data_IF_365108030480
#
_entry.id   IF_365108030480
#
_cell.length_a   1.000
_cell.length_b   1.000
_cell.length_c   1.000
_cell.angle_alpha   90.00
_cell.angle_beta   90.00
_cell.angle_gamma   90.00
#
_symmetry.space_group_name_H-M   'P 1'
#
loop_
_entity.id
_entity.type
_entity.pdbx_description
1 polymer ?
#
# COMPACT_ATOMS: atom_id res chain seq x y z
N UNK A 1 13.55 3.71 27.35
CA UNK A 1 13.56 2.46 26.55
C UNK A 1 12.34 2.58 26.15
N UNK A 2 12.15 2.49 24.75
CA UNK A 2 10.59 2.70 23.62
C UNK A 2 9.87 2.11 24.57
N UNK A 3 8.48 2.56 24.98
CA UNK A 3 7.06 1.72 25.47
C UNK A 3 6.65 0.98 24.40
N UNK A 4 5.43 -0.07 24.61
CA UNK A 4 4.80 -1.32 23.68
C UNK A 4 4.28 -0.79 22.86
N UNK A 5 3.22 0.53 23.09
CA UNK A 5 2.82 1.51 21.93
C UNK A 5 3.89 2.03 20.95
N UNK A 6 5.16 2.69 21.54
CA UNK A 6 5.95 2.71 20.10
C UNK A 6 6.74 1.61 19.54
N UNK A 7 6.46 0.62 20.23
CA UNK A 7 7.73 -0.54 19.13
C UNK A 7 6.44 -1.05 18.43
N UNK A 8 5.06 -0.93 18.63
CA UNK A 8 3.77 -1.23 17.78
C UNK A 8 3.80 -0.61 16.69
N UNK A 9 3.71 0.60 16.73
CA UNK A 9 3.64 1.78 15.81
C UNK A 9 5.26 1.53 14.57
N UNK A 10 6.16 1.87 15.39
CA UNK A 10 7.39 0.75 14.60
C UNK A 10 7.06 -0.18 12.86
N UNK A 11 6.65 -1.01 14.11
CA UNK A 11 6.15 -2.16 13.31
C UNK A 11 4.91 -2.43 12.28
N UNK A 12 4.43 -1.29 12.51
CA UNK A 12 3.17 -1.38 11.75
C UNK A 12 3.92 -0.12 10.61
N UNK A 13 4.77 0.39 10.87
CA UNK A 13 5.27 1.70 9.64
C UNK A 13 6.47 0.49 8.92
N UNK A 14 6.77 -0.25 9.57
CA UNK A 14 7.94 -1.28 8.69
C UNK A 14 7.50 -2.10 7.74
N UNK A 15 6.10 -2.60 8.48
CA UNK A 15 5.33 -3.14 7.39
C UNK A 15 4.46 -2.48 6.30
N UNK A 16 4.35 -1.37 6.53
CA UNK A 16 3.44 -0.65 5.26
C UNK A 16 4.46 0.06 4.56
N UNK A 17 5.83 0.29 4.79
CA UNK A 17 6.89 0.52 4.02
C UNK A 17 7.37 -0.56 2.71
N UNK A 18 6.66 -1.70 3.58
CA UNK A 18 7.73 -3.04 2.78
C UNK A 18 6.63 -3.19 1.84
N UNK A 19 5.16 -3.30 2.27
CA UNK A 19 4.21 -3.50 0.98
C UNK A 19 4.33 -2.59 0.10
N UNK A 20 4.19 -0.91 0.78
CA UNK A 20 4.79 -0.08 -0.40
C UNK A 20 5.55 -0.28 -1.35
N UNK A 21 6.88 -0.85 -1.16
CA UNK A 21 8.02 -1.24 -1.40
C UNK A 21 7.36 -2.47 -3.02
N UNK A 22 6.88 -3.63 -2.19
CA UNK A 22 6.41 -4.39 -3.01
C UNK A 22 5.26 -3.94 -4.55
N UNK A 23 4.32 -3.00 -3.80
CA UNK A 23 3.48 -2.52 -4.68
C UNK A 23 3.96 -1.86 -5.98
N UNK A 24 5.10 -0.95 -5.81
CA UNK A 24 5.55 -0.19 -6.49
C UNK A 24 6.83 -1.16 -7.68
N UNK A 25 7.34 -2.05 -6.73
CA UNK A 25 7.84 -2.90 -7.59
C UNK A 25 7.70 -3.67 -8.66
N UNK A 26 5.96 -4.04 -8.40
CA UNK A 26 5.48 -5.13 -8.95
C UNK A 26 4.20 -4.03 -10.28
N UNK A 27 4.55 -2.72 -9.74
CA UNK A 27 3.89 -1.77 -10.64
C UNK A 27 4.96 -1.80 -12.13
N UNK A 28 6.50 -1.68 -11.58
CA UNK A 28 7.39 -1.76 -12.79
C UNK A 28 7.29 -2.67 -13.88
N UNK A 29 6.97 -4.25 -13.28
CA UNK A 29 7.41 -5.15 -13.43
C UNK A 29 5.94 -5.68 -14.65
N UNK A 30 4.96 -5.39 -13.85
CA UNK A 30 3.61 -5.44 -14.61
C UNK A 30 2.62 -5.21 -14.90
N UNK A 31 2.90 -3.35 -14.49
CA UNK A 31 1.83 -2.37 -15.49
C UNK A 31 0.72 -1.80 -14.26
N UNK A 32 0.46 -1.02 -14.46
CA UNK A 32 -0.52 -0.49 -13.18
C UNK A 32 -1.78 -1.32 -13.20
N UNK A 33 -2.45 -1.56 -14.71
CA UNK A 33 -3.77 -2.55 -14.59
C UNK A 33 -4.08 -3.37 -14.30
N UNK A 34 -2.62 -4.82 -14.01
CA UNK A 34 -2.56 -5.76 -13.13
C UNK A 34 -2.53 -5.33 -11.68
N UNK A 35 -1.81 -4.45 -11.30
CA UNK A 35 -1.29 -4.51 -9.44
C UNK A 35 -2.77 -3.80 -9.29
N UNK A 36 -3.27 -2.72 -9.63
CA UNK A 36 -4.48 -2.09 -9.03
C UNK A 36 -5.92 -3.39 -9.10
N UNK A 37 -5.66 -3.87 -10.04
CA UNK A 37 -6.61 -4.99 -9.97
C UNK A 37 -6.91 -6.36 -9.27
N UNK A 38 -5.16 -6.77 -8.62
CA UNK A 38 -4.69 -7.64 -7.59
C UNK A 38 -5.15 -7.25 -6.63
N UNK A 39 -4.88 -5.52 -6.42
CA UNK A 39 -5.26 -4.92 -4.94
C UNK A 39 -7.06 -4.73 -5.12
N UNK A 40 -7.61 -4.47 -6.17
CA UNK A 40 -8.76 -4.41 -5.66
C UNK A 40 -9.94 -5.94 -5.39
N UNK A 41 -9.17 -6.61 -6.08
CA UNK A 41 -9.90 -8.49 -5.88
C UNK A 41 -9.49 -8.50 -4.69
N UNK A 42 -8.48 -8.10 -3.82
CA UNK A 42 -7.82 -8.21 -2.24
C UNK A 42 -8.64 -7.51 -1.60
N UNK A 43 -9.33 -6.26 -1.97
CA UNK A 43 -9.60 -4.85 -1.32
C UNK A 43 -11.34 -5.83 -0.76
N UNK A 44 -11.58 -6.60 -1.12
CA UNK A 44 -13.34 -7.10 -1.00
C UNK A 44 -14.15 -5.52 -1.08
N UNK A 45 -13.91 -4.80 -2.06
CA UNK A 45 -14.60 -4.12 -2.53
C UNK A 45 -14.21 -2.46 -1.00
N UNK A 46 -13.63 -2.94 0.05
CA UNK A 46 -13.21 -1.92 0.89
C UNK A 46 -12.99 -0.56 0.04
N UNK A 47 -11.96 -0.62 -0.66
CA UNK A 47 -11.52 0.82 -1.39
C UNK A 47 -11.06 0.02 -2.35
N UNK A 48 -11.32 1.30 -3.98
CA UNK A 48 -10.85 0.92 -5.08
C UNK A 48 -9.19 2.05 -5.57
N UNK A 49 -8.88 1.34 -6.39
CA UNK A 49 -7.32 1.83 -6.69
C UNK A 49 -7.32 1.98 -8.37
N UNK A 50 -7.82 2.83 -8.77
CA UNK A 50 -7.66 3.33 -10.52
C UNK A 50 -6.49 2.52 -10.75
N UNK A 51 -6.89 2.31 -11.90
CA UNK A 51 -5.93 0.95 -12.78
C UNK A 51 -4.73 1.92 -13.71
N UNK A 52 -4.22 2.94 -13.21
CA UNK A 52 -3.19 4.23 -13.96
C UNK A 52 -1.92 4.00 -12.90
N UNK A 53 -1.09 4.17 -13.29
CA UNK A 53 0.54 4.67 -12.76
C UNK A 53 -0.03 5.54 -11.63
N UNK A 54 -0.53 6.50 -11.76
CA UNK A 54 -0.80 7.76 -10.94
C UNK A 54 -1.90 6.80 -9.56
N UNK A 55 -3.06 6.19 -9.83
CA UNK A 55 -3.75 5.77 -8.87
C UNK A 55 -2.88 4.50 -7.80
N UNK A 56 -2.34 3.78 -8.46
CA UNK A 56 -1.17 3.01 -7.56
C UNK A 56 -0.28 3.68 -7.19
N UNK A 57 -0.11 4.85 -7.84
CA UNK A 57 1.27 5.50 -6.26
C UNK A 57 1.05 6.38 -5.51
N UNK A 58 -0.89 6.77 -5.75
CA UNK A 58 -2.00 7.25 -4.81
C UNK A 58 -2.04 6.22 -3.47
N UNK A 59 -2.49 5.47 -4.13
CA UNK A 59 -2.87 4.30 -2.85
C UNK A 59 -1.27 3.69 -2.23
N UNK A 60 -0.11 3.60 -2.67
CA UNK A 60 1.32 3.49 -2.08
C UNK A 60 1.38 4.66 -1.26
N UNK A 61 1.31 6.38 -1.46
CA UNK A 61 1.06 7.23 -0.85
C UNK A 61 0.32 7.41 0.15
N UNK A 62 -0.76 6.83 0.35
CA UNK A 62 -1.95 6.87 1.57
C UNK A 62 -1.58 5.27 1.99
N UNK A 63 -0.42 4.48 1.91
CA UNK A 63 -0.40 3.44 3.00
C UNK A 63 0.71 3.73 3.77
N UNK A 64 1.77 4.42 3.15
CA UNK A 64 2.58 5.39 3.71
C UNK A 64 2.82 6.21 4.93
N UNK A 65 1.33 6.99 4.51
CA UNK A 65 1.08 8.10 5.55
C UNK A 65 -0.43 7.61 6.32
N UNK A 66 -0.84 6.22 5.88
CA UNK A 66 -1.43 5.49 6.86
C UNK A 66 -3.12 6.18 6.40
N UNK A 67 -3.50 6.84 6.02
CA UNK A 67 -4.87 7.42 5.05
C UNK A 67 -5.35 6.85 4.66
N UNK A 68 -6.24 5.84 5.06
CA UNK A 68 -7.25 4.45 4.73
C UNK A 68 -8.41 5.52 5.54
N UNK A 69 -9.46 6.03 4.56
CA UNK A 69 -10.18 6.61 4.91
C UNK A 69 -11.31 5.19 4.94
#
# INVERSE_FOLDING_TARGET
MKSIEEKIEDLEDEVFRKVSYLILKDLERYGPEKVANEINEGSQGNYYVVPTDEGVRECVSNLINKKFN
#
